data_IF_505428619152
#
_entry.id   IF_505428619152
#
_cell.length_a   1.000
_cell.length_b   1.000
_cell.length_c   1.000
_cell.angle_alpha   90.00
_cell.angle_beta   90.00
_cell.angle_gamma   90.00
#
_symmetry.space_group_name_H-M   'P 1'
#
loop_
_entity.id
_entity.type
_entity.pdbx_description
1 polymer ?
#
# COMPACT_ATOMS: atom_id res chain seq x y z
N UNK A 1 0.69 41.24 -2.03
CA UNK A 1 0.68 40.43 -2.06
C UNK A 1 0.35 39.38 -2.04
N UNK A 2 0.71 38.86 -1.87
CA UNK A 2 0.65 37.58 -1.91
C UNK A 2 0.73 36.71 -1.61
N UNK A 3 1.00 36.16 -1.83
CA UNK A 3 1.12 35.41 -0.75
C UNK A 3 0.01 34.11 -1.59
N UNK A 4 -0.87 34.18 -1.45
CA UNK A 4 -1.71 32.41 -1.79
C UNK A 4 -0.70 31.70 -2.33
N UNK A 5 -0.11 31.97 -3.33
CA UNK A 5 0.12 30.63 -4.33
C UNK A 5 1.41 29.90 -3.44
N UNK A 6 2.01 30.68 -1.95
CA UNK A 6 2.79 30.06 -1.41
C UNK A 6 2.53 29.45 -0.16
N UNK A 7 1.09 29.99 0.00
CA UNK A 7 0.37 28.90 1.02
C UNK A 7 -0.10 27.64 0.45
N UNK A 8 -0.90 27.45 -0.93
CA UNK A 8 -0.82 26.15 -1.15
C UNK A 8 0.54 25.22 -1.21
N UNK A 9 1.37 25.70 -1.60
CA UNK A 9 2.75 25.49 -1.88
C UNK A 9 3.21 24.49 -0.51
N UNK A 10 3.54 25.31 0.05
CA UNK A 10 3.53 24.76 2.03
C UNK A 10 2.56 24.07 2.40
N UNK A 11 1.63 23.94 2.13
CA UNK A 11 0.28 22.85 2.64
C UNK A 11 1.10 21.75 1.83
N UNK A 12 0.97 21.72 0.17
CA UNK A 12 1.54 20.60 0.02
C UNK A 12 2.65 19.52 0.41
N UNK A 13 3.53 20.60 0.77
CA UNK A 13 4.95 19.86 1.61
C UNK A 13 4.62 19.20 2.37
N UNK A 14 3.61 19.44 3.27
CA UNK A 14 3.41 19.29 4.76
C UNK A 14 2.72 18.16 4.36
N UNK A 15 1.88 18.29 3.83
CA UNK A 15 0.99 16.86 3.20
C UNK A 15 1.79 15.61 2.78
N UNK A 16 2.92 16.24 1.59
CA UNK A 16 3.59 14.74 1.48
C UNK A 16 4.43 14.03 2.68
N UNK A 17 5.20 14.87 3.08
CA UNK A 17 5.61 14.63 4.16
C UNK A 17 4.80 14.02 5.50
N UNK A 18 3.82 14.25 5.39
CA UNK A 18 2.71 13.52 6.63
C UNK A 18 2.06 12.20 5.92
N UNK A 19 2.41 12.30 4.42
CA UNK A 19 1.85 10.65 4.16
C UNK A 19 3.02 10.04 3.80
N UNK A 20 4.73 10.62 3.65
CA UNK A 20 5.47 9.41 3.70
C UNK A 20 5.80 8.83 5.09
N UNK A 21 5.42 9.89 5.90
CA UNK A 21 5.47 9.17 7.19
C UNK A 21 4.75 7.95 7.61
N UNK A 22 3.52 7.84 7.15
CA UNK A 22 2.43 7.24 7.08
C UNK A 22 2.53 6.05 6.07
N UNK A 23 3.57 6.10 5.80
CA UNK A 23 3.55 4.82 4.51
C UNK A 23 4.70 3.68 5.53
N UNK A 24 4.57 2.96 5.34
CA UNK A 24 5.59 1.06 5.49
C UNK A 24 6.50 0.86 4.67
N UNK A 25 7.76 1.14 5.31
CA UNK A 25 8.70 0.42 5.35
C UNK A 25 8.53 -1.26 4.30
N UNK A 26 9.06 -1.97 3.34
CA UNK A 26 9.00 -2.85 3.28
C UNK A 26 9.10 -3.85 4.30
N UNK A 27 10.34 -3.54 5.25
CA UNK A 27 10.81 -4.27 6.43
C UNK A 27 9.38 -4.06 7.34
N UNK A 28 8.84 -3.29 7.16
CA UNK A 28 7.76 -3.05 8.41
C UNK A 28 6.38 -3.87 7.90
N UNK A 29 6.08 -3.74 6.92
CA UNK A 29 4.95 -4.25 6.02
C UNK A 29 5.22 -5.70 6.46
N UNK A 30 6.23 -6.22 5.77
CA UNK A 30 7.34 -7.93 6.14
C UNK A 30 6.54 -7.77 7.73
N UNK A 31 7.00 -7.19 8.71
CA UNK A 31 6.53 -7.70 9.96
C UNK A 31 5.19 -7.59 10.09
N UNK A 32 4.26 -6.66 9.60
CA UNK A 32 3.17 -6.38 10.35
C UNK A 32 2.60 -7.28 8.98
N UNK A 33 2.65 -7.92 8.06
CA UNK A 33 1.87 -9.15 7.48
C UNK A 33 2.25 -10.80 8.02
N UNK A 34 3.48 -10.80 8.70
CA UNK A 34 3.78 -12.19 9.25
C UNK A 34 4.64 -12.70 8.63
N UNK A 35 5.52 -12.22 7.41
CA UNK A 35 6.02 -12.77 6.06
C UNK A 35 7.93 -12.12 6.11
N UNK A 36 8.22 -12.99 5.62
CA UNK A 36 10.13 -12.41 5.25
C UNK A 36 10.26 -10.99 4.27
N UNK A 37 11.16 -10.72 4.38
CA UNK A 37 11.53 -9.58 3.48
C UNK A 37 11.51 -10.15 1.75
N UNK A 38 12.10 -10.82 1.57
CA UNK A 38 12.21 -11.64 0.87
C UNK A 38 10.88 -12.37 -0.11
N UNK A 39 10.24 -12.81 0.66
CA UNK A 39 8.56 -13.37 0.45
C UNK A 39 7.82 -12.35 0.42
N UNK A 40 8.35 -11.01 0.97
CA UNK A 40 7.48 -9.76 0.38
C UNK A 40 7.75 -9.18 -1.20
N UNK A 41 9.35 -9.09 -1.37
CA UNK A 41 10.12 -8.81 -2.65
C UNK A 41 9.48 -10.16 -3.57
N UNK A 42 9.52 -10.89 -3.33
CA UNK A 42 8.87 -11.73 -4.19
C UNK A 42 6.94 -11.71 -4.38
N UNK A 43 6.22 -11.32 -3.90
CA UNK A 43 4.95 -10.89 -4.05
C UNK A 43 5.21 -9.46 -4.98
N UNK A 44 6.15 -8.72 -4.35
CA UNK A 44 6.06 -7.43 -5.16
C UNK A 44 6.56 -7.84 -7.01
N UNK A 45 7.62 -8.15 -6.81
CA UNK A 45 7.71 -8.78 -8.26
C UNK A 45 7.01 -9.49 -9.20
N UNK A 46 5.76 -9.87 -8.90
CA UNK A 46 5.11 -10.85 -9.14
C UNK A 46 3.81 -9.90 -9.73
N UNK A 47 3.68 -9.09 -9.12
CA UNK A 47 3.09 -7.83 -9.10
C UNK A 47 1.38 -7.95 -8.10
N UNK A 48 1.13 -8.84 -6.89
CA UNK A 48 0.62 -9.14 -6.13
C UNK A 48 0.16 -8.38 -5.18
N UNK A 49 1.67 -7.33 -4.80
CA UNK A 49 1.85 -6.49 -3.94
C UNK A 49 2.17 -5.26 -4.91
N UNK A 50 1.59 -4.19 -4.91
CA UNK A 50 2.40 -3.15 -5.49
C UNK A 50 2.70 -1.72 -4.51
N UNK A 51 3.92 -1.07 -4.29
CA UNK A 51 4.12 -0.34 -3.90
C UNK A 51 3.60 1.17 -4.08
N UNK A 52 2.90 1.65 -2.73
CA UNK A 52 2.15 3.22 -3.09
C UNK A 52 2.48 4.29 -3.39
N UNK A 53 4.41 4.29 -3.25
CA UNK A 53 5.19 5.51 -3.32
C UNK A 53 6.60 4.77 -3.33
N UNK A 54 7.08 6.15 -4.13
CA UNK A 54 8.79 5.52 -3.86
C UNK A 54 9.14 6.49 -2.77
N UNK A 55 10.41 6.52 -2.10
CA UNK A 55 10.92 7.34 -1.13
C UNK A 55 12.36 7.23 -1.85
N UNK A 56 12.66 8.51 -1.89
CA UNK A 56 14.51 8.68 -2.31
C UNK A 56 14.97 8.64 -0.75
N UNK A 57 16.32 9.04 -0.92
CA UNK A 57 17.51 8.72 0.40
C UNK A 57 17.96 9.95 -0.40
N UNK A 58 19.45 9.78 0.61
CA UNK A 58 19.99 11.13 0.51
C UNK A 58 20.72 10.56 -0.67
N UNK A 59 21.34 9.45 -1.10
CA UNK A 59 21.81 8.93 -1.98
C UNK A 59 21.46 8.51 -3.42
N UNK A 60 20.39 9.53 -3.50
CA UNK A 60 19.51 9.05 -5.00
C UNK A 60 18.45 7.94 -4.88
N UNK A 61 19.00 7.16 -4.50
CA UNK A 61 18.09 5.54 -4.09
C UNK A 61 16.56 5.89 -3.67
N UNK A 62 15.72 5.08 -5.04
CA UNK A 62 14.51 4.98 -4.74
C UNK A 62 14.17 3.90 -3.94
N UNK A 63 13.55 3.43 -2.44
CA UNK A 63 12.91 2.23 -1.80
C UNK A 63 11.14 2.34 -2.34
N UNK A 64 10.47 1.57 -2.44
CA UNK A 64 9.29 1.62 -1.91
C UNK A 64 8.82 1.58 -0.98
N UNK A 65 7.25 2.42 -0.69
CA UNK A 65 6.58 2.43 0.51
C UNK A 65 5.58 1.80 0.33
N UNK A 66 4.71 2.26 1.50
CA UNK A 66 3.70 0.89 0.82
C UNK A 66 2.60 1.62 2.05
N UNK A 67 0.93 1.58 2.00
CA UNK A 67 0.26 2.26 2.47
C UNK A 67 -0.69 1.61 3.45
N UNK A 68 -0.87 1.90 4.88
CA UNK A 68 -1.80 1.22 5.55
C UNK A 68 -2.64 0.05 5.01
N UNK A 69 -3.54 0.76 3.72
CA UNK A 69 -4.64 0.39 2.76
C UNK A 69 -3.97 -1.19 2.31
N UNK A 70 -2.41 -1.01 1.73
CA UNK A 70 -1.90 -1.67 1.38
C UNK A 70 -1.41 -3.01 1.90
N UNK A 71 -1.56 -2.69 3.53
CA UNK A 71 -1.08 -3.97 4.41
C UNK A 71 -2.48 -4.57 4.84
N UNK A 72 -3.51 -4.24 4.85
CA UNK A 72 -4.85 -4.16 5.19
C UNK A 72 -4.66 -5.51 3.85
N UNK A 73 -4.90 -5.15 2.59
CA UNK A 73 -4.84 -6.12 1.03
C UNK A 73 -4.44 -7.32 1.75
N UNK A 74 -3.13 -7.02 1.67
CA UNK A 74 -1.72 -8.31 2.16
C UNK A 74 -2.32 -9.31 3.00
N UNK A 75 -2.56 -8.64 4.41
CA UNK A 75 -2.96 -9.33 5.35
C UNK A 75 -4.72 -10.10 4.66
N UNK A 76 -5.41 -9.39 4.27
CA UNK A 76 -6.35 -10.65 4.04
C UNK A 76 -5.84 -11.71 2.94
N UNK A 77 -5.09 -10.80 1.52
CA UNK A 77 -4.70 -12.57 0.68
C UNK A 77 -3.76 -13.51 1.37
N UNK A 78 -3.03 -12.99 2.64
CA UNK A 78 -2.43 -14.00 3.20
C UNK A 78 -3.39 -14.90 3.93
N UNK A 79 -4.71 -14.24 4.34
CA UNK A 79 -5.74 -15.06 5.76
C UNK A 79 -6.21 -15.72 4.42
N UNK A 80 -6.84 -15.64 3.35
CA UNK A 80 -7.62 -16.60 2.37
C UNK A 80 -6.14 -17.79 2.31
N UNK A 81 -5.15 -17.03 1.43
CA UNK A 81 -4.26 -18.08 1.45
C UNK A 81 -4.37 -19.90 2.15
N UNK A 82 -3.95 -18.87 3.59
CA UNK A 82 -3.93 -19.98 4.85
C UNK A 82 -5.22 -20.72 5.34
N UNK A 83 -6.29 -19.94 5.35
CA UNK A 83 -7.51 -20.49 5.91
C UNK A 83 -8.13 -21.68 4.70
N UNK A 84 -8.16 -20.96 3.42
CA UNK A 84 -8.82 -21.54 2.42
C UNK A 84 -8.35 -22.64 1.32
N UNK A 85 -6.70 -22.01 1.71
CA UNK A 85 -5.73 -23.06 0.77
C UNK A 85 -5.48 -22.72 -0.83
N UNK A 86 -6.21 -21.17 -0.89
CA UNK A 86 -5.64 -20.94 -2.55
C UNK A 86 -4.84 -20.25 -2.46
N UNK A 87 -3.92 -20.11 -4.28
CA UNK A 87 -2.80 -19.85 -3.90
C UNK A 87 -2.54 -18.15 -3.91
N UNK A 88 -1.74 -17.58 -3.36
CA UNK A 88 -1.42 -16.29 -3.39
C UNK A 88 -2.52 -15.63 -4.52
N UNK A 89 -1.95 -15.77 -5.74
CA UNK A 89 -2.56 -15.32 -6.86
C UNK A 89 -4.14 -15.10 -6.93
N UNK A 90 -4.58 -16.08 -6.68
CA UNK A 90 -5.81 -16.43 -6.48
C UNK A 90 -6.74 -15.50 -5.25
N UNK A 91 -5.84 -15.84 -4.66
CA UNK A 91 -6.37 -15.10 -3.33
C UNK A 91 -6.26 -13.33 -3.36
N UNK A 92 -5.06 -12.79 -4.28
CA UNK A 92 -5.29 -11.50 -4.84
C UNK A 92 -6.23 -11.46 -5.46
N UNK A 93 -7.05 -12.13 -6.59
CA UNK A 93 -8.06 -11.72 -7.08
C UNK A 93 -9.27 -12.09 -6.76
N UNK A 94 -9.36 -12.72 -5.66
CA UNK A 94 -10.50 -12.86 -4.68
C UNK A 94 -10.55 -11.33 -4.11
N UNK A 95 -9.32 -10.88 -3.15
CA UNK A 95 -9.65 -9.80 -2.30
C UNK A 95 -9.56 -8.67 -3.71
N UNK A 96 -9.13 -8.81 -4.74
CA UNK A 96 -9.90 -7.40 -5.78
C UNK A 96 -11.22 -7.60 -6.29
N UNK A 97 -11.65 -8.76 -6.38
CA UNK A 97 -13.35 -8.79 -6.45
C UNK A 97 -13.84 -8.42 -5.46
N UNK A 98 -13.55 -8.73 -4.16
CA UNK A 98 -14.88 -8.27 -2.66
C UNK A 98 -14.22 -6.63 -2.93
N UNK A 99 -13.07 -6.42 -2.89
CA UNK A 99 -13.28 -4.70 -2.88
C UNK A 99 -14.15 -4.11 -3.85
N UNK A 100 -13.92 -4.87 -4.99
CA UNK A 100 -14.85 -3.82 -6.51
C UNK A 100 -16.45 -4.19 -5.43
N UNK A 101 -16.62 -5.30 -5.38
CA UNK A 101 -17.89 -5.60 -4.64
C UNK A 101 -18.59 -4.65 -3.63
N UNK A 102 -17.38 -4.54 -2.51
CA UNK A 102 -17.96 -3.31 -1.57
C UNK A 102 -17.65 -2.07 -2.27
N UNK A 103 -17.41 -1.95 -2.74
CA UNK A 103 -17.70 -0.06 -4.07
C UNK A 103 -18.51 0.04 -4.37
N UNK A 104 -18.95 -1.09 -4.98
CA UNK A 104 -20.33 -0.78 -5.77
C UNK A 104 -21.60 -0.84 -4.57
N UNK A 105 -21.22 -1.59 -3.74
CA UNK A 105 -22.35 -1.86 -3.04
C UNK A 105 -22.41 -0.39 -1.41
N UNK A 106 -21.00 -0.27 -1.23
CA UNK A 106 -21.07 0.78 -0.34
C UNK A 106 -20.86 2.30 -1.02
N UNK A 107 -21.35 2.42 -2.35
CA UNK A 107 -21.02 3.97 -2.96
C UNK A 107 -21.44 5.20 -2.34
N UNK A 108 -21.33 5.93 -3.09
CA UNK A 108 -21.69 7.38 -2.13
C UNK A 108 -22.99 7.30 -3.14
N UNK A 109 -24.03 8.12 -2.68
CA UNK A 109 -25.08 7.77 -2.92
C UNK A 109 -26.26 6.83 -1.68
N UNK A 110 -25.64 5.99 -1.19
CA UNK A 110 -26.36 4.85 -0.58
C UNK A 110 -26.33 5.39 1.06
#
# INVERSE_FOLDING_TARGET
MRTPPRTPFKASIVETARRAESHLSSEELAAAAGISSATLARLVGLGLVEPTALRGNERGAMTPVFSAATASRLRRMLRLHRDLGVNLTGAAIIVDLVEQLERERGGPGR
#
